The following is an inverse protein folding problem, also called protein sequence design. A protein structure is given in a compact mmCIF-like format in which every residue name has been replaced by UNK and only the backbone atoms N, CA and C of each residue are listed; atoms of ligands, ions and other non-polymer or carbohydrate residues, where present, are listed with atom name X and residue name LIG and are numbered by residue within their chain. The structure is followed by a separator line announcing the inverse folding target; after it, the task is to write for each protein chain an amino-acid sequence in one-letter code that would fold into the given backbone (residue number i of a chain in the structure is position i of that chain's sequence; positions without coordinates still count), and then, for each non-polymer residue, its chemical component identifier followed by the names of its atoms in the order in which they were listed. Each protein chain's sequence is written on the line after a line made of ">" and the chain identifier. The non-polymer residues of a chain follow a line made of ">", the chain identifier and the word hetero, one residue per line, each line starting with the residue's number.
data_IF_042453327246
#
_entry.id   IF_042453327246
#
_cell.length_a   1.000
_cell.length_b   1.000
_cell.length_c   1.000
_cell.angle_alpha   90.00
_cell.angle_beta   90.00
_cell.angle_gamma   90.00
#
_symmetry.space_group_name_H-M   'P 1'
#
loop_
_entity.id
_entity.type
_entity.pdbx_description
1 polymer ?
#
# COMPACT_ATOMS: atom_id res chain seq x y z
N UNK A 1 -33.72 -15.66 10.52
CA UNK A 1 -32.93 -16.63 9.69
C UNK A 1 -32.93 -16.00 7.92
N UNK A 2 -31.32 -15.43 8.17
CA UNK A 2 -30.59 -14.57 6.95
C UNK A 2 -30.40 -15.51 6.44
N UNK A 3 -30.86 -16.46 5.32
CA UNK A 3 -29.96 -17.23 4.33
C UNK A 3 -28.94 -16.44 3.52
N UNK A 4 -27.56 -17.19 3.88
CA UNK A 4 -26.22 -16.88 3.13
C UNK A 4 -26.32 -16.84 1.77
N UNK A 5 -25.95 -16.41 0.76
CA UNK A 5 -26.26 -17.19 -0.33
C UNK A 5 -25.42 -17.79 -0.64
N UNK A 6 -25.50 -18.89 -1.37
CA UNK A 6 -24.48 -20.17 -2.03
C UNK A 6 -23.64 -19.58 -2.53
N UNK A 7 -22.41 -20.23 -2.09
CA UNK A 7 -20.77 -19.28 -2.88
C UNK A 7 -21.20 -19.54 -4.73
N UNK A 8 -21.11 -18.54 -5.08
CA UNK A 8 -20.92 -18.76 -6.41
C UNK A 8 -19.86 -19.35 -7.31
N UNK A 9 -19.77 -20.33 -8.06
CA UNK A 9 -18.88 -20.85 -8.45
C UNK A 9 -17.77 -20.09 -9.15
N UNK A 10 -16.52 -20.11 -8.33
CA UNK A 10 -15.43 -19.36 -8.92
C UNK A 10 -14.67 -19.78 -10.62
N UNK A 11 -14.35 -18.75 -11.03
CA UNK A 11 -13.68 -18.82 -12.25
C UNK A 11 -12.10 -19.42 -11.71
N UNK A 12 -11.59 -20.10 -12.06
CA UNK A 12 -10.14 -20.15 -12.44
C UNK A 12 -9.14 -19.23 -13.02
N UNK A 13 -8.40 -18.21 -12.02
CA UNK A 13 -7.88 -17.22 -13.01
C UNK A 13 -6.51 -18.06 -13.93
N UNK A 14 -6.06 -17.15 -14.99
CA UNK A 14 -4.78 -17.88 -15.66
C UNK A 14 -3.71 -17.96 -14.25
N UNK A 15 -2.53 -18.97 -14.48
CA UNK A 15 -1.89 -18.97 -13.70
C UNK A 15 -0.66 -17.78 -13.51
N UNK A 16 -0.36 -16.63 -14.78
CA UNK A 16 0.52 -15.79 -14.16
C UNK A 16 -0.23 -14.87 -13.87
N UNK A 17 -1.49 -14.26 -13.86
CA UNK A 17 -2.77 -13.74 -13.14
C UNK A 17 -2.55 -13.86 -11.54
N UNK A 18 -2.82 -15.22 -11.37
CA UNK A 18 -2.44 -16.15 -10.15
C UNK A 18 -1.39 -15.20 -9.08
N UNK A 19 -0.42 -15.28 -9.99
CA UNK A 19 1.08 -14.94 -9.21
C UNK A 19 1.03 -13.82 -9.18
N UNK A 20 0.45 -13.07 -9.49
CA UNK A 20 0.60 -11.72 -9.95
C UNK A 20 -0.47 -10.46 -8.72
N UNK A 21 -1.06 -11.66 -8.34
CA UNK A 21 -1.93 -11.38 -7.25
C UNK A 21 -1.14 -11.98 -5.79
N UNK A 22 -0.87 -13.15 -5.96
CA UNK A 22 0.03 -13.62 -4.96
C UNK A 22 1.11 -12.61 -4.17
N UNK A 23 2.09 -12.68 -5.11
CA UNK A 23 2.76 -11.41 -5.22
C UNK A 23 2.63 -10.14 -4.86
N UNK A 24 1.58 -9.67 -5.05
CA UNK A 24 1.05 -8.31 -4.56
C UNK A 24 0.88 -8.52 -3.41
N UNK A 25 -0.42 -9.72 -3.03
CA UNK A 25 -0.42 -10.26 -1.43
C UNK A 25 0.26 -9.91 -0.82
N UNK A 26 2.09 -10.97 -0.96
CA UNK A 26 2.89 -10.81 -0.02
C UNK A 26 3.74 -9.16 -0.16
N UNK A 27 3.63 -8.33 -0.93
CA UNK A 27 4.34 -7.19 -0.54
C UNK A 27 3.52 -6.23 0.04
N UNK A 28 2.13 -6.27 0.49
CA UNK A 28 0.64 -5.86 1.30
C UNK A 28 0.80 -6.54 2.60
N UNK A 29 1.12 -7.68 2.62
CA UNK A 29 1.57 -8.17 3.84
C UNK A 29 3.06 -7.65 4.40
N UNK A 30 3.96 -7.31 3.71
CA UNK A 30 5.55 -7.28 4.00
C UNK A 30 5.23 -5.45 4.54
N UNK A 31 4.40 -4.42 3.52
CA UNK A 31 3.65 -3.26 4.33
C UNK A 31 3.07 -3.52 5.40
N UNK A 32 2.52 -3.82 5.39
CA UNK A 32 1.49 -3.90 6.80
C UNK A 32 2.54 -4.42 7.95
N UNK A 33 3.37 -5.53 8.08
CA UNK A 33 4.16 -5.58 8.98
C UNK A 33 5.35 -4.36 9.47
N UNK A 34 5.75 -3.99 8.36
CA UNK A 34 6.88 -2.65 8.76
C UNK A 34 6.07 -1.58 9.53
N UNK A 35 4.72 -1.14 8.99
CA UNK A 35 4.03 -0.59 9.53
C UNK A 35 3.62 -0.62 10.95
N UNK A 36 3.28 -1.60 10.98
CA UNK A 36 2.78 -2.49 12.95
C UNK A 36 4.04 -2.00 12.76
N UNK A 37 5.24 -2.22 12.79
CA UNK A 37 6.54 -2.29 13.28
C UNK A 37 7.11 -1.12 14.07
N UNK A 38 6.94 0.28 13.36
CA UNK A 38 6.67 1.52 13.22
C UNK A 38 5.93 2.30 14.01
N UNK A 39 4.88 1.89 14.14
CA UNK A 39 3.87 2.02 15.43
C UNK A 39 4.22 1.49 17.00
N UNK A 40 4.43 0.33 16.55
CA UNK A 40 5.07 -0.37 18.14
C UNK A 40 6.48 0.38 18.54
N UNK A 41 7.13 1.01 17.49
CA UNK A 41 7.93 1.86 18.12
C UNK A 41 8.20 3.14 18.58
N UNK A 42 7.46 3.70 17.98
CA UNK A 42 6.84 4.98 18.15
C UNK A 42 6.07 5.01 19.37
N UNK A 43 5.34 3.73 20.04
CA UNK A 43 4.50 3.42 21.04
C UNK A 43 5.72 3.27 22.01
N UNK A 44 6.61 2.63 21.92
CA UNK A 44 7.76 2.81 23.38
C UNK A 44 9.00 4.22 23.33
N UNK A 45 8.83 4.55 22.22
CA UNK A 45 9.97 5.18 22.28
C UNK A 45 9.33 6.66 21.73
N UNK A 46 8.24 6.67 21.76
CA UNK A 46 7.80 8.60 21.13
C UNK A 46 8.02 8.50 20.04
N UNK A 47 7.80 9.74 19.31
CA UNK A 47 7.73 10.29 18.05
C UNK A 47 9.12 10.88 17.72
N UNK A 48 10.00 10.76 16.92
CA UNK A 48 11.04 11.19 16.14
C UNK A 48 11.18 12.79 16.40
N UNK A 49 12.21 13.30 17.21
CA UNK A 49 12.55 14.65 16.31
C UNK A 49 12.15 15.61 15.48
N UNK A 50 11.76 16.77 15.29
CA UNK A 50 11.08 17.24 14.23
C UNK A 50 11.95 17.51 12.99
N UNK A 51 13.44 17.64 13.48
CA UNK A 51 14.53 17.80 12.50
C UNK A 51 15.15 16.36 11.96
N UNK A 52 14.82 15.55 12.30
CA UNK A 52 15.04 14.18 11.90
C UNK A 52 14.06 13.41 11.09
N UNK A 53 12.69 14.54 11.00
CA UNK A 53 11.54 14.28 9.94
C UNK A 53 11.75 14.81 8.60
N UNK A 54 11.09 14.40 7.49
CA UNK A 54 10.35 15.40 5.94
C UNK A 54 9.51 15.82 6.34
N UNK A 55 9.23 16.89 6.08
CA UNK A 55 8.15 18.12 5.79
C UNK A 55 7.32 17.87 4.60
N UNK A 56 5.93 17.57 4.87
CA UNK A 56 5.33 16.79 4.51
C UNK A 56 4.98 17.76 3.10
N UNK A 57 5.05 19.04 3.07
CA UNK A 57 5.26 19.73 1.77
C UNK A 57 6.04 19.06 0.96
N UNK A 58 7.53 18.64 1.39
CA UNK A 58 8.66 18.58 0.40
C UNK A 58 8.36 17.15 -0.48
N UNK A 59 7.78 16.09 0.65
CA UNK A 59 6.90 14.58 0.21
C UNK A 59 5.64 15.09 -0.59
N UNK A 60 4.90 15.37 -1.00
CA UNK A 60 4.43 15.84 -1.59
C UNK A 60 4.51 16.51 -2.61
N UNK A 61 5.19 17.14 -2.97
CA UNK A 61 5.74 17.96 -3.80
C UNK A 61 6.27 16.97 -4.51
N UNK A 62 7.31 16.62 -4.22
CA UNK A 62 8.31 15.42 -5.28
C UNK A 62 6.77 14.24 -5.57
N UNK A 63 6.00 14.17 -4.74
CA UNK A 63 5.28 13.15 -5.61
C UNK A 63 4.59 13.33 -6.56
N UNK A 64 4.12 14.75 -6.29
CA UNK A 64 2.99 15.84 -7.51
C UNK A 64 3.95 15.47 -8.70
N UNK A 65 5.42 16.04 -8.57
CA UNK A 65 6.03 15.86 -9.57
C UNK A 65 6.30 14.91 -10.16
N UNK A 66 6.31 13.79 -9.67
CA UNK A 66 7.00 12.37 -10.12
C UNK A 66 5.29 12.04 -11.09
N UNK A 67 4.16 12.35 -10.97
CA UNK A 67 2.87 11.95 -11.12
C UNK A 67 2.65 12.93 -12.61
N UNK A 68 3.36 14.07 -12.33
CA UNK A 68 2.68 14.51 -13.38
C UNK A 68 4.00 14.45 -14.98
N UNK A 69 5.45 14.05 -14.28
CA UNK A 69 6.24 13.61 -15.12
C UNK A 69 6.04 11.95 -15.81
N UNK A 70 4.41 11.29 -15.08
CA UNK A 70 4.16 10.27 -16.11
C UNK A 70 3.09 10.69 -16.49
N UNK A 71 2.25 11.45 -16.75
CA UNK A 71 1.16 11.78 -17.31
C UNK A 71 1.75 12.19 -18.73
N UNK A 72 1.40 11.68 -20.07
CA UNK A 72 1.35 11.92 -21.07
C UNK A 72 0.42 13.39 -21.46
N UNK A 73 1.54 14.13 -22.02
CA UNK A 73 0.75 15.07 -22.39
C UNK A 73 -0.20 15.17 -23.32
N UNK A 74 -1.77 15.42 -23.29
CA UNK A 74 -2.33 15.02 -23.39
C UNK A 74 -2.79 16.06 -24.30
N UNK A 75 -2.37 16.09 -26.20
CA UNK A 75 -2.45 16.92 -27.23
C UNK A 75 -4.09 17.17 -27.43
#
# INVERSE_FOLDING_TARGET
>A
MSEQPAPAARQQLDPAAADAVRAYAARTRAGADRFAAALEDIAANGLPAPEDCTPWEDLREAHLARLAAQRPAVA
#
